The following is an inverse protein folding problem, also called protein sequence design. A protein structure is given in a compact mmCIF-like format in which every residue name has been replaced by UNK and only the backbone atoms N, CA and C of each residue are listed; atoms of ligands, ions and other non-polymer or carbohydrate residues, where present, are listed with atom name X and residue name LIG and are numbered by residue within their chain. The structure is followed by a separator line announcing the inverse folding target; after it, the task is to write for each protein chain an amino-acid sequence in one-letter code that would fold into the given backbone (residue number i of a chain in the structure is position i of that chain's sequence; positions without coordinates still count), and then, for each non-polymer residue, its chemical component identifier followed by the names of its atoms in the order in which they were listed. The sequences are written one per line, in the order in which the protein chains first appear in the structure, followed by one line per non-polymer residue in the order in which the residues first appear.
data_IF_667031159115
#
_entry.id   IF_667031159115
#
_cell.length_a   1.000
_cell.length_b   1.000
_cell.length_c   1.000
_cell.angle_alpha   90.00
_cell.angle_beta   90.00
_cell.angle_gamma   90.00
#
_symmetry.space_group_name_H-M   'P 1'
#
loop_
_entity.id
_entity.type
_entity.pdbx_description
1 polymer ?
#
# COMPACT_ATOMS: atom_id res chain seq x y z
N UNK A 1 -3.74 -11.43 -20.24
CA UNK A 1 -4.22 -12.68 -19.16
C UNK A 1 -5.10 -12.81 -17.94
N UNK A 2 -5.79 -13.57 -17.80
CA UNK A 2 -6.90 -13.59 -16.90
C UNK A 2 -5.82 -13.84 -15.24
N UNK A 3 -6.73 -12.93 -14.72
CA UNK A 3 -6.68 -12.85 -13.31
C UNK A 3 -6.22 -14.69 -12.67
N UNK A 4 -7.32 -15.30 -13.14
CA UNK A 4 -7.43 -16.88 -12.94
C UNK A 4 -6.10 -17.39 -13.32
N UNK A 5 -5.61 -16.59 -14.57
CA UNK A 5 -4.15 -17.94 -15.02
C UNK A 5 -3.07 -17.57 -14.15
N UNK A 6 -3.16 -16.10 -13.44
CA UNK A 6 -1.76 -15.67 -12.46
C UNK A 6 -1.98 -16.36 -11.50
N UNK A 7 -2.71 -16.85 -10.61
CA UNK A 7 -2.74 -17.37 -9.41
C UNK A 7 -2.41 -18.96 -10.02
N UNK A 8 -2.57 -19.17 -10.91
CA UNK A 8 -1.79 -20.63 -11.36
C UNK A 8 -0.33 -20.65 -11.12
N UNK A 9 -0.26 -19.15 -11.71
CA UNK A 9 1.39 -19.71 -12.29
C UNK A 9 2.60 -18.84 -10.97
N UNK A 10 1.64 -17.99 -9.97
CA UNK A 10 2.37 -17.33 -9.54
C UNK A 10 2.03 -17.19 -7.73
N UNK A 11 2.32 -17.08 -7.12
CA UNK A 11 1.86 -17.66 -5.53
C UNK A 11 1.43 -15.76 -5.07
N UNK A 12 0.09 -16.27 -4.37
CA UNK A 12 -0.94 -15.03 -3.94
C UNK A 12 -0.01 -13.47 -3.40
N UNK A 13 0.64 -14.17 -2.49
CA UNK A 13 1.50 -12.95 -2.17
C UNK A 13 2.20 -11.93 -2.73
N UNK A 14 2.44 -12.93 -4.00
CA UNK A 14 3.39 -11.98 -4.75
C UNK A 14 3.26 -11.06 -5.32
N UNK A 15 1.84 -11.62 -5.89
CA UNK A 15 0.64 -10.91 -7.03
C UNK A 15 0.41 -9.86 -5.80
N UNK A 16 0.36 -9.92 -4.54
CA UNK A 16 -0.51 -8.68 -4.16
C UNK A 16 1.07 -7.68 -3.75
N UNK A 17 1.89 -8.33 -3.38
CA UNK A 17 3.44 -7.65 -3.45
C UNK A 17 3.44 -6.83 -4.73
N UNK A 18 3.04 -7.58 -6.07
CA UNK A 18 3.48 -6.76 -7.46
C UNK A 18 2.12 -5.53 -7.44
N UNK A 19 0.80 -6.05 -6.74
CA UNK A 19 0.02 -4.54 -7.30
C UNK A 19 0.26 -3.54 -6.09
N UNK A 20 0.94 -3.90 -5.23
CA UNK A 20 0.93 -2.59 -4.00
C UNK A 20 2.40 -1.63 -4.86
N UNK A 21 3.48 -2.56 -5.21
CA UNK A 21 4.14 -1.81 -5.89
C UNK A 21 3.88 -0.73 -7.04
N UNK A 22 2.75 -1.54 -8.20
CA UNK A 22 2.72 -0.84 -8.80
C UNK A 22 1.68 0.83 -8.46
N UNK A 23 0.69 0.68 -7.20
CA UNK A 23 0.40 1.47 -6.58
C UNK A 23 1.23 2.98 -6.41
N UNK A 24 2.56 2.41 -5.59
CA UNK A 24 3.66 2.83 -5.22
C UNK A 24 4.26 3.50 -6.95
N UNK A 25 4.64 2.86 -7.71
CA UNK A 25 5.17 3.34 -9.13
C UNK A 25 4.31 4.49 -9.64
N UNK A 26 2.82 3.81 -9.51
CA UNK A 26 1.97 5.15 -10.22
C UNK A 26 1.00 6.49 -9.55
N UNK A 27 2.20 6.60 -8.15
CA UNK A 27 1.69 7.35 -7.09
C UNK A 27 0.12 7.36 -6.92
N UNK A 28 -0.46 6.21 -6.59
CA UNK A 28 -2.16 6.55 -6.87
C UNK A 28 -2.02 6.50 -5.43
N UNK A 29 -1.58 7.99 -4.78
CA UNK A 29 -1.77 8.58 -3.43
C UNK A 29 -3.28 7.42 -2.67
N UNK A 30 -4.52 7.71 -3.56
CA UNK A 30 -5.45 7.33 -3.28
C UNK A 30 -5.74 5.67 -2.74
N UNK A 31 -5.23 5.16 -2.83
CA UNK A 31 -4.73 3.70 -2.73
C UNK A 31 -3.70 3.67 -1.57
N UNK A 32 -3.00 4.25 -1.12
CA UNK A 32 -1.88 4.43 -0.51
C UNK A 32 -2.58 3.72 0.99
N UNK A 33 -3.56 3.86 1.53
CA UNK A 33 -4.82 3.56 3.00
C UNK A 33 -3.92 1.88 2.84
N UNK A 34 -4.41 1.02 1.50
CA UNK A 34 -4.66 -0.25 1.24
C UNK A 34 -3.14 -0.75 1.06
N UNK A 35 -2.17 -0.04 1.42
CA UNK A 35 -0.88 -0.09 0.93
C UNK A 35 -0.23 -0.38 2.20
N UNK A 36 -0.57 0.32 3.14
CA UNK A 36 -0.30 0.79 4.59
C UNK A 36 -0.81 -0.46 5.31
N UNK A 37 -2.30 -1.04 5.23
CA UNK A 37 -2.51 -2.17 5.55
C UNK A 37 -2.31 -3.22 5.13
N UNK A 38 -1.84 -4.05 3.83
CA UNK A 38 -0.92 -4.75 3.11
C UNK A 38 0.19 -5.18 4.02
N UNK A 39 1.41 -3.98 4.22
CA UNK A 39 2.38 -3.85 4.80
C UNK A 39 2.44 -4.18 6.76
N UNK A 40 1.24 -3.83 7.41
CA UNK A 40 0.77 -3.85 8.36
C UNK A 40 0.48 -5.42 8.96
N UNK A 41 -0.08 -5.95 7.53
CA UNK A 41 -0.78 -7.53 7.90
C UNK A 41 0.65 -8.61 7.76
N UNK A 42 1.79 -7.97 6.52
CA UNK A 42 2.59 -9.09 6.44
C UNK A 42 3.66 -8.89 7.68
N UNK A 43 3.71 -7.78 7.92
CA UNK A 43 4.54 -7.38 9.28
C UNK A 43 4.57 -7.70 10.43
N UNK A 44 3.21 -8.36 10.90
CA UNK A 44 2.28 -8.64 11.97
C UNK A 44 3.01 -10.73 11.74
N UNK A 45 2.66 -11.24 10.70
CA UNK A 45 3.00 -12.11 9.90
C UNK A 45 4.66 -12.81 10.19
N UNK A 46 5.01 -11.60 9.65
CA UNK A 46 6.88 -12.13 9.68
C UNK A 46 7.18 -10.43 10.09
N UNK A 47 7.28 -10.42 11.52
CA UNK A 47 8.11 -9.56 11.97
C UNK A 47 9.32 -9.10 11.97
N UNK A 48 10.20 -10.21 11.47
CA UNK A 48 11.57 -10.51 11.59
C UNK A 48 12.01 -9.45 9.98
N UNK A 49 10.23 -9.55 8.72
CA UNK A 49 10.77 -9.23 7.73
C UNK A 49 11.06 -7.29 7.78
N UNK A 50 10.41 -6.21 9.14
CA UNK A 50 11.39 -5.27 9.05
C UNK A 50 11.79 -4.81 10.44
N UNK A 51 12.66 -3.61 10.70
CA UNK A 51 12.60 -3.09 12.01
C UNK A 51 11.69 -2.83 12.31
N UNK A 52 11.03 -2.56 13.91
CA UNK A 52 9.99 -1.96 14.50
C UNK A 52 10.50 -0.62 13.72
N UNK A 53 11.40 0.38 13.35
CA UNK A 53 11.25 1.91 13.63
C UNK A 53 11.11 1.89 12.00
N UNK A 54 11.22 1.34 11.18
CA UNK A 54 11.15 1.26 9.67
C UNK A 54 9.95 1.28 9.54
N UNK A 55 8.85 -0.20 10.07
CA UNK A 55 7.45 -0.04 9.75
C UNK A 55 6.60 0.77 9.92
N UNK A 56 6.54 1.43 11.43
CA UNK A 56 6.19 2.61 11.49
C UNK A 56 6.08 3.45 10.83
N UNK A 57 7.29 3.91 10.57
CA UNK A 57 7.78 5.13 9.69
C UNK A 57 7.22 5.14 8.58
N UNK A 58 6.59 3.84 7.71
CA UNK A 58 6.50 3.59 6.20
C UNK A 58 4.67 3.88 6.55
N UNK A 59 4.40 2.67 7.38
CA UNK A 59 2.94 3.09 7.56
C UNK A 59 2.35 4.44 7.91
N UNK A 60 3.37 5.42 8.59
CA UNK A 60 2.73 6.09 9.51
C UNK A 60 2.84 7.51 8.00
N UNK A 61 3.58 6.99 7.23
CA UNK A 61 4.03 8.34 5.73
C UNK A 61 3.03 8.22 4.91
N UNK A 62 2.52 6.22 4.81
CA UNK A 62 1.61 6.39 3.76
C UNK A 62 0.35 6.75 4.05
N UNK A 63 0.03 6.61 5.62
CA UNK A 63 -1.45 7.28 5.57
C UNK A 63 -1.53 8.44 5.81
N UNK A 64 0.29 9.98 6.29
CA UNK A 64 -0.24 10.77 5.96
C UNK A 64 -0.56 11.58 4.93
N UNK A 65 0.38 10.43 3.87
CA UNK A 65 0.07 11.42 2.33
C UNK A 65 -1.24 10.63 1.96
N UNK A 66 -1.93 9.91 2.44
CA UNK A 66 -3.18 9.73 1.94
C UNK A 66 -4.09 10.83 2.43
N UNK A 67 -3.89 11.25 4.00
CA UNK A 67 -4.89 12.17 4.63
C UNK A 67 -4.65 13.25 3.70
N UNK A 68 -3.51 13.79 3.48
CA UNK A 68 -2.90 14.98 2.98
C UNK A 68 -3.68 15.21 2.02
N UNK A 69 -3.71 14.33 0.68
CA UNK A 69 -4.17 14.44 -0.07
C UNK A 69 -5.91 14.60 -0.56
N UNK A 70 -6.46 13.65 0.50
CA UNK A 70 -7.82 14.11 0.72
C UNK A 70 -7.97 15.51 0.83
N UNK A 71 -7.14 15.99 1.62
CA UNK A 71 -7.47 17.40 2.79
C UNK A 71 -7.09 18.28 1.29
N UNK A 72 -6.57 18.05 0.05
CA UNK A 72 -6.07 18.92 -0.93
C UNK A 72 -7.39 18.78 -1.50
N UNK A 73 -7.61 17.81 -1.79
CA UNK A 73 -9.17 17.55 -2.81
C UNK A 73 -10.02 18.32 -2.48
N UNK A 74 -10.47 18.51 -1.61
CA UNK A 74 -11.45 18.78 -0.43
C UNK A 74 -11.63 19.79 -0.20
N UNK A 75 -9.73 20.43 -0.35
CA UNK A 75 -9.74 22.51 -0.54
C UNK A 75 -9.95 23.32 -2.16
N UNK A 76 -10.16 22.05 -3.11
CA UNK A 76 -10.17 22.59 -4.73
C UNK A 76 -11.65 22.74 -4.72
N UNK A 77 -12.36 21.67 -4.00
CA UNK A 77 -13.67 21.31 -3.84
C UNK A 77 -14.84 22.34 -3.14
N UNK A 78 -14.07 23.17 -2.41
CA UNK A 78 -14.66 24.46 -1.90
C UNK A 78 -13.75 25.45 -1.57
N UNK A 79 -13.10 26.65 -2.71
CA UNK A 79 -12.73 27.55 -2.87
C UNK A 79 -13.37 28.72 -1.84
#
# INVERSE_FOLDING_TARGET
IPLASLRLLVPPLQLMTASMWQVLKKQDVMSYWKVAEFIALVVELVPELLMYQHRTQLILGLRARYILEILQSEQLVNP
#
